data_IF_242533588132
#
_entry.id   IF_242533588132
#
_cell.length_a   1.000
_cell.length_b   1.000
_cell.length_c   1.000
_cell.angle_alpha   90.00
_cell.angle_beta   90.00
_cell.angle_gamma   90.00
#
_symmetry.space_group_name_H-M   'P 1'
#
loop_
_entity.id
_entity.type
_entity.pdbx_description
1 polymer ?
#
# COMPACT_ATOMS: atom_id res chain seq x y z
N UNK A 1 21.39 -25.09 19.76
CA UNK A 1 20.56 -25.58 19.56
C UNK A 1 19.15 -24.66 18.60
N UNK A 2 19.60 -24.60 16.83
CA UNK A 2 18.72 -23.92 16.31
C UNK A 2 17.12 -24.21 16.55
N UNK A 3 16.05 -23.31 17.25
CA UNK A 3 14.22 -23.54 17.03
C UNK A 3 14.40 -23.32 15.84
N UNK A 4 13.73 -24.17 14.76
CA UNK A 4 12.94 -24.41 14.26
C UNK A 4 11.76 -23.01 13.80
N UNK A 5 12.03 -22.15 13.38
CA UNK A 5 10.41 -20.95 13.63
C UNK A 5 9.61 -22.00 12.43
N UNK A 6 8.35 -22.74 12.89
CA UNK A 6 7.46 -22.87 12.28
C UNK A 6 6.81 -21.80 11.03
N UNK A 7 7.52 -21.54 9.74
CA UNK A 7 6.61 -21.31 8.44
C UNK A 7 5.66 -21.26 8.29
N UNK A 8 4.91 -20.08 8.74
CA UNK A 8 3.36 -19.76 8.28
C UNK A 8 3.14 -19.21 7.12
N UNK A 9 2.10 -20.36 6.18
CA UNK A 9 2.37 -19.51 4.26
C UNK A 9 1.37 -18.18 4.81
N UNK A 10 2.06 -17.25 3.82
CA UNK A 10 0.89 -16.10 4.00
C UNK A 10 -0.27 -16.66 2.82
N UNK A 11 -0.22 -16.81 1.88
CA UNK A 11 -1.28 -17.34 1.30
C UNK A 11 -1.89 -18.75 1.91
N UNK A 12 -2.05 -19.04 2.54
CA UNK A 12 -2.65 -20.17 3.20
C UNK A 12 -3.57 -19.19 4.48
N UNK A 13 -3.29 -18.09 4.81
CA UNK A 13 -3.62 -17.26 6.66
C UNK A 13 -4.10 -16.25 6.10
N UNK A 14 -3.71 -15.22 5.05
CA UNK A 14 -3.90 -13.96 4.59
C UNK A 14 -5.59 -14.39 3.94
N UNK A 15 -6.61 -13.54 4.31
CA UNK A 15 -7.75 -13.60 3.31
C UNK A 15 -7.67 -13.24 1.75
N UNK A 16 -8.06 -13.43 1.01
CA UNK A 16 -8.32 -14.00 -0.41
C UNK A 16 -8.32 -12.24 -0.81
N UNK A 17 -9.59 -11.62 -0.31
CA UNK A 17 -9.66 -10.12 -0.77
C UNK A 17 -8.05 -9.27 0.08
N UNK A 18 -7.55 -9.53 0.67
CA UNK A 18 -6.44 -8.57 1.05
C UNK A 18 -5.28 -8.77 -0.17
N UNK A 19 -5.08 -10.34 -0.40
CA UNK A 19 -3.85 -10.79 -1.02
C UNK A 19 -4.15 -10.26 -2.69
N UNK A 20 -5.83 -10.04 -3.03
CA UNK A 20 -6.40 -9.27 -4.16
C UNK A 20 -5.81 -7.64 -4.26
N UNK A 21 -5.81 -6.81 -3.35
CA UNK A 21 -5.79 -5.87 -2.81
C UNK A 21 -4.33 -5.21 -3.02
N UNK A 22 -3.22 -6.16 -1.98
CA UNK A 22 -2.01 -5.68 -1.82
C UNK A 22 -0.97 -6.32 -2.55
N UNK A 23 -1.37 -7.57 -3.56
CA UNK A 23 -0.46 -8.23 -4.38
C UNK A 23 -1.14 -8.25 -5.76
N UNK A 24 -2.17 -7.54 -5.94
CA UNK A 24 -2.91 -7.54 -7.49
C UNK A 24 -2.84 -6.12 -7.61
N UNK A 25 -3.87 -5.44 -7.05
CA UNK A 25 -4.28 -4.01 -7.23
C UNK A 25 -3.20 -3.33 -7.61
N UNK A 26 -2.86 -3.25 -5.89
CA UNK A 26 -2.03 -2.27 -5.65
C UNK A 26 -0.55 -2.34 -6.56
N UNK A 27 0.32 -3.41 -6.93
CA UNK A 27 1.42 -3.27 -7.87
C UNK A 27 0.87 -2.62 -9.23
N UNK A 28 -0.18 -3.05 -9.64
CA UNK A 28 -0.47 -2.43 -10.94
C UNK A 28 -0.65 -1.03 -10.71
N UNK A 29 -0.83 -0.43 -9.34
CA UNK A 29 -1.90 1.15 -9.19
C UNK A 29 0.01 2.03 -9.31
N UNK A 30 1.00 1.41 -8.55
CA UNK A 30 1.70 1.81 -8.01
C UNK A 30 2.71 1.62 -9.89
N UNK A 31 2.70 0.87 -10.33
CA UNK A 31 3.62 0.76 -11.50
C UNK A 31 3.02 1.94 -12.35
N UNK A 32 1.36 1.63 -12.69
CA UNK A 32 1.28 3.10 -13.41
C UNK A 32 1.65 4.80 -12.69
N UNK A 33 1.12 4.73 -11.56
CA UNK A 33 2.05 5.60 -10.58
C UNK A 33 3.20 6.24 -11.02
N UNK A 34 4.15 4.86 -10.97
CA UNK A 34 5.58 5.57 -11.23
C UNK A 34 6.07 5.87 -12.87
N UNK A 35 5.18 4.64 -14.14
CA UNK A 35 5.08 5.53 -15.26
C UNK A 35 4.83 6.76 -15.35
N UNK A 36 3.51 7.31 -14.43
CA UNK A 36 3.00 8.94 -14.99
C UNK A 36 3.93 9.73 -14.40
N UNK A 37 5.02 9.36 -12.83
CA UNK A 37 5.76 10.49 -12.56
C UNK A 37 7.48 10.41 -13.33
N UNK A 38 7.49 9.08 -14.08
CA UNK A 38 8.69 9.40 -14.90
C UNK A 38 8.41 9.85 -15.87
N UNK A 39 7.14 10.23 -16.76
CA UNK A 39 7.01 10.71 -17.83
C UNK A 39 6.08 11.64 -17.99
N UNK A 40 5.34 11.81 -17.17
CA UNK A 40 4.42 13.26 -16.94
C UNK A 40 4.27 13.62 -16.04
N UNK A 41 6.15 14.29 -14.97
CA UNK A 41 5.39 14.45 -13.79
C UNK A 41 4.29 16.18 -13.46
N UNK A 42 4.55 16.63 -14.40
CA UNK A 42 3.99 17.78 -14.69
C UNK A 42 2.15 17.44 -14.28
N UNK A 43 1.64 16.42 -14.95
CA UNK A 43 0.33 15.92 -14.53
C UNK A 43 0.29 15.48 -13.34
N UNK A 44 1.19 14.33 -12.87
CA UNK A 44 0.82 14.19 -11.10
C UNK A 44 0.82 15.42 -10.32
N UNK A 45 1.66 16.28 -10.27
CA UNK A 45 1.92 17.30 -9.93
C UNK A 45 0.51 18.39 -9.78
N UNK A 46 0.27 18.66 -11.29
CA UNK A 46 -1.11 19.45 -11.32
C UNK A 46 -2.56 18.46 -10.19
N UNK A 47 -2.42 17.32 -10.44
CA UNK A 47 -3.15 16.20 -9.92
C UNK A 47 -3.49 16.21 -8.06
N UNK A 48 -2.26 16.28 -8.01
CA UNK A 48 -2.18 16.06 -6.53
C UNK A 48 -2.23 17.66 -5.21
N UNK A 49 -2.18 18.74 -6.65
CA UNK A 49 -2.03 20.05 -5.77
C UNK A 49 -3.00 20.97 -6.35
N UNK A 50 -3.98 20.39 -6.84
CA UNK A 50 -5.00 20.76 -7.33
C UNK A 50 -4.92 22.20 -8.46
N UNK A 51 -3.68 22.13 -9.47
CA UNK A 51 -3.16 23.38 -10.08
C UNK A 51 -1.74 24.40 -9.25
N UNK A 52 -2.03 23.75 -8.24
CA UNK A 52 -1.99 25.21 -7.36
C UNK A 52 0.10 25.29 -7.61
N UNK A 53 0.37 24.53 -7.68
CA UNK A 53 2.01 24.43 -8.07
C UNK A 53 2.37 24.33 -9.76
N UNK A 54 2.80 24.97 -9.94
CA UNK A 54 3.74 25.22 -11.42
C UNK A 54 5.08 23.64 -11.74
N UNK A 55 4.88 22.95 -12.79
CA UNK A 55 5.95 21.92 -12.45
C UNK A 55 7.05 22.73 -13.18
N UNK A 56 8.41 22.58 -12.58
CA UNK A 56 9.72 22.93 -12.46
C UNK A 56 10.34 22.21 -13.00
N UNK A 57 11.54 22.35 -14.01
CA UNK A 57 11.87 21.16 -14.94
C UNK A 57 13.45 20.69 -14.12
N UNK A 58 13.66 21.38 -13.25
CA UNK A 58 14.98 21.69 -12.56
C UNK A 58 14.17 20.74 -11.43
N UNK A 59 13.56 19.97 -11.07
CA UNK A 59 12.69 18.97 -9.76
C UNK A 59 12.77 17.88 -9.82
N UNK A 60 12.69 17.56 -11.82
CA UNK A 60 12.64 15.90 -12.20
C UNK A 60 12.81 15.07 -11.26
N UNK A 61 14.51 15.73 -10.74
CA UNK A 61 14.95 14.20 -10.11
C UNK A 61 14.15 14.08 -9.01
N UNK A 62 13.11 14.91 -8.14
CA UNK A 62 12.01 14.35 -7.03
C UNK A 62 11.25 13.12 -7.37
N UNK A 63 11.12 13.46 -8.98
CA UNK A 63 9.58 13.20 -9.16
C UNK A 63 10.07 11.62 -9.79
N UNK A 64 11.67 11.55 -10.13
CA UNK A 64 11.92 9.82 -10.64
C UNK A 64 12.40 9.34 -9.19
N UNK A 65 13.06 9.96 -8.61
CA UNK A 65 12.83 9.43 -6.70
C UNK A 65 11.61 8.71 -6.52
N UNK A 66 10.56 9.55 -6.63
CA UNK A 66 9.36 9.25 -6.21
C UNK A 66 8.71 7.54 -6.74
N UNK A 67 9.32 7.72 -8.24
CA UNK A 67 8.73 6.84 -8.46
C UNK A 67 9.48 5.30 -8.80
N UNK A 68 11.09 5.63 -8.53
CA UNK A 68 11.38 4.57 -7.66
C UNK A 68 10.90 3.86 -6.19
N UNK A 69 10.53 5.03 -5.84
CA UNK A 69 9.52 4.33 -4.35
C UNK A 69 8.38 3.55 -4.51
N UNK A 70 7.79 3.65 -5.53
CA UNK A 70 6.33 3.23 -6.18
C UNK A 70 6.73 2.15 -7.04
N UNK A 71 8.27 1.79 -7.60
CA UNK A 71 8.68 0.55 -8.03
C UNK A 71 9.26 -0.14 -7.27
N UNK A 72 9.84 -0.19 -6.01
CA UNK A 72 9.87 -0.62 -5.41
C UNK A 72 8.56 -1.26 -4.57
N UNK A 73 7.66 -0.60 -4.35
CA UNK A 73 5.99 -1.27 -3.69
C UNK A 73 6.24 -2.22 -4.65
N UNK A 74 5.37 -1.61 -5.83
CA UNK A 74 5.45 -2.53 -7.34
C UNK A 74 5.64 -4.45 -7.50
N UNK A 75 7.52 -4.17 -6.67
CA UNK A 75 8.13 -5.25 -7.19
C UNK A 75 8.26 -6.18 -5.55
N UNK A 76 8.26 -5.06 -4.45
CA UNK A 76 7.79 -5.89 -3.42
C UNK A 76 6.90 -6.75 -3.17
N UNK A 77 5.50 -5.96 -3.64
CA UNK A 77 3.93 -6.75 -3.38
C UNK A 77 4.35 -7.93 -4.31
N UNK A 78 4.16 -7.57 -5.85
CA UNK A 78 4.22 -7.86 -7.24
C UNK A 78 4.97 -9.08 -7.25
N UNK A 79 6.47 -9.24 -6.75
CA UNK A 79 7.55 -10.34 -7.03
C UNK A 79 7.88 -10.86 -5.51
N UNK A 80 8.40 -10.18 -4.17
CA UNK A 80 8.72 -10.60 -3.48
C UNK A 80 7.93 -11.38 -2.34
N UNK A 81 6.74 -10.62 -2.41
CA UNK A 81 5.53 -11.30 -1.75
C UNK A 81 5.14 -12.68 -2.15
N UNK A 82 5.54 -12.77 -3.39
CA UNK A 82 4.73 -14.18 -4.43
C UNK A 82 5.94 -15.28 -3.85
N UNK A 83 7.33 -14.83 -4.37
CA UNK A 83 8.33 -15.81 -3.99
C UNK A 83 8.79 -16.23 -2.98
N UNK A 84 8.48 -14.89 -1.64
CA UNK A 84 8.36 -15.85 -0.04
C UNK A 84 7.15 -15.62 0.49
N UNK A 85 6.52 -16.76 0.17
CA UNK A 85 5.13 -17.26 1.04
C UNK A 85 5.39 -17.32 2.66
N UNK A 86 5.73 -16.39 3.33
CA UNK A 86 5.91 -16.19 4.44
C UNK A 86 5.27 -15.31 5.15
N UNK A 87 4.37 -15.40 6.57
CA UNK A 87 3.76 -14.31 6.79
C UNK A 87 4.21 -13.52 7.89
N UNK A 88 4.83 -13.97 8.60
CA UNK A 88 5.84 -13.03 9.14
C UNK A 88 6.75 -11.93 8.24
N UNK A 89 7.26 -12.37 7.22
CA UNK A 89 7.97 -11.39 6.18
C UNK A 89 6.91 -10.54 5.88
N UNK A 90 5.31 -11.10 5.07
CA UNK A 90 4.66 -10.17 4.88
C UNK A 90 4.37 -9.14 5.78
N UNK A 91 3.73 -9.42 7.14
CA UNK A 91 3.82 -8.57 8.55
C UNK A 91 4.94 -7.32 8.17
N UNK A 92 6.38 -7.96 8.34
CA UNK A 92 7.71 -7.01 8.03
C UNK A 92 7.32 -6.24 7.02
N UNK A 93 7.22 -6.50 6.04
CA UNK A 93 7.22 -6.01 4.41
C UNK A 93 6.08 -4.86 4.69
N UNK A 94 4.77 -5.17 5.27
CA UNK A 94 3.50 -4.09 5.04
C UNK A 94 4.14 -2.82 6.50
N UNK A 95 4.51 -3.77 7.65
CA UNK A 95 4.85 -2.37 8.49
C UNK A 95 6.00 -1.68 7.57
N UNK A 96 7.71 -2.04 6.98
CA UNK A 96 7.99 -0.82 6.53
C UNK A 96 7.46 0.11 5.26
N UNK A 97 6.30 -0.62 4.41
CA UNK A 97 5.73 -0.09 3.61
C UNK A 97 4.70 1.07 4.38
N UNK A 98 3.94 0.66 5.20
CA UNK A 98 3.26 1.75 6.22
C UNK A 98 3.78 2.93 6.57
N UNK A 99 5.16 2.62 6.82
CA UNK A 99 6.71 4.08 7.13
C UNK A 99 6.06 4.94 5.85
N UNK A 100 5.85 4.36 4.94
CA UNK A 100 6.00 4.98 3.64
C UNK A 100 4.67 5.58 3.26
N UNK A 101 3.46 4.84 3.34
CA UNK A 101 2.20 5.31 3.80
C UNK A 101 2.06 6.45 4.22
N UNK A 102 2.68 6.58 5.60
CA UNK A 102 2.33 7.65 6.00
C UNK A 102 2.94 9.04 6.07
N UNK A 103 3.97 8.93 5.15
CA UNK A 103 4.80 10.32 4.15
C UNK A 103 4.14 10.24 3.55
N UNK A 104 3.39 9.38 2.62
CA UNK A 104 2.42 9.57 1.40
C UNK A 104 1.01 10.51 1.70
N UNK A 105 0.55 9.89 3.03
CA UNK A 105 -0.94 10.45 3.51
C UNK A 105 -0.41 11.70 3.86
N UNK A 106 0.48 12.13 3.96
CA UNK A 106 0.84 13.66 4.95
C UNK A 106 1.04 13.99 4.00
N UNK A 107 1.94 14.04 2.99
CA UNK A 107 2.06 14.65 1.45
C UNK A 107 0.72 14.86 0.68
N UNK A 108 -0.01 14.23 0.59
CA UNK A 108 -1.31 14.38 -0.16
C UNK A 108 -2.52 15.66 0.63
N UNK A 109 -1.92 15.61 1.63
CA UNK A 109 -2.68 16.75 2.68
C UNK A 109 -2.22 17.83 2.31
N UNK A 110 -0.56 18.14 2.59
CA UNK A 110 0.24 19.22 2.41
C UNK A 110 -0.10 19.75 1.40
N UNK A 111 0.03 19.02 0.37
CA UNK A 111 -0.25 19.40 -1.35
C UNK A 111 -1.17 20.44 -1.43
N UNK A 112 -2.87 19.69 -0.58
CA UNK A 112 -3.82 21.05 -0.72
C UNK A 112 -4.24 22.04 0.59
N UNK A 113 -2.69 22.22 1.09
CA UNK A 113 -3.03 23.66 2.28
C UNK A 113 -2.90 22.68 3.45
N UNK A 114 -3.05 21.64 3.45
CA UNK A 114 -3.67 20.94 5.34
C UNK A 114 -4.79 20.00 5.16
N UNK A 115 -4.45 18.70 6.30
CA UNK A 115 -5.40 17.61 6.88
C UNK A 115 -6.73 18.73 6.88
N UNK A 116 -7.18 19.88 7.46
CA UNK A 116 -8.41 20.67 7.60
C UNK A 116 -9.00 20.72 6.14
N UNK A 117 -8.24 21.17 5.20
CA UNK A 117 -8.98 21.23 3.58
C UNK A 117 -8.77 19.62 2.99
N UNK A 118 -7.68 18.88 3.04
CA UNK A 118 -8.12 17.42 2.37
C UNK A 118 -9.15 16.50 3.12
N UNK A 119 -9.72 16.73 4.77
CA UNK A 119 -10.79 16.23 5.12
C UNK A 119 -11.88 16.87 4.93
N UNK A 120 -12.20 17.60 3.93
CA UNK A 120 -12.75 18.54 3.59
C UNK A 120 -13.73 17.64 2.18
N UNK A 121 -14.27 16.81 2.11
CA UNK A 121 -14.69 15.84 0.68
C UNK A 121 -15.60 16.87 0.33
N UNK A 122 -16.39 17.86 0.76
CA UNK A 122 -17.07 18.84 -0.44
C UNK A 122 -16.02 19.30 -1.48
N UNK A 123 -14.93 19.37 -1.01
CA UNK A 123 -13.77 20.38 -2.09
C UNK A 123 -13.03 19.25 -2.88
N UNK A 124 -13.53 18.11 -2.56
CA UNK A 124 -12.50 17.07 -3.70
C UNK A 124 -12.58 17.09 -5.31
N UNK A 125 -11.71 16.90 -5.54
CA UNK A 125 -11.43 16.84 -7.42
C UNK A 125 -11.71 15.70 -7.39
N UNK A 126 -11.53 15.35 -8.65
CA UNK A 126 -11.71 13.50 -9.79
C UNK A 126 -10.28 12.86 -8.90
N UNK A 127 -9.42 13.87 -8.87
CA UNK A 127 -7.35 13.60 -8.74
C UNK A 127 -7.74 13.01 -7.16
N UNK A 128 -8.48 13.83 -6.39
CA UNK A 128 -8.30 13.39 -4.77
C UNK A 128 -8.54 12.14 -4.47
N UNK A 129 -10.27 11.77 -5.22
CA UNK A 129 -10.75 10.58 -5.24
C UNK A 129 -10.12 9.39 -5.92
N UNK A 130 -9.19 9.71 -6.77
CA UNK A 130 -8.15 8.59 -7.52
C UNK A 130 -6.97 8.60 -6.45
N UNK A 131 -6.52 9.21 -6.05
CA UNK A 131 -5.48 9.30 -4.78
C UNK A 131 -6.13 8.52 -3.51
N UNK A 132 -7.32 9.35 -3.00
CA UNK A 132 -7.69 8.75 -1.75
C UNK A 132 -8.47 6.75 -2.12
N UNK A 133 -8.62 6.52 -3.39
CA UNK A 133 -9.20 5.41 -3.55
C UNK A 133 -8.30 3.86 -4.14
N UNK A 134 -6.97 4.47 -4.78
CA UNK A 134 -5.89 4.21 -5.02
C UNK A 134 -4.87 3.59 -3.43
N UNK A 135 -5.15 4.14 -2.91
CA UNK A 135 -4.30 4.28 -1.45
C UNK A 135 -5.07 3.74 -0.50
N UNK A 136 -6.34 3.76 -0.02
CA UNK A 136 -6.65 4.27 1.23
C UNK A 136 -6.62 2.46 1.73
N UNK A 137 -7.49 1.92 0.51
CA UNK A 137 -7.97 0.45 0.73
C UNK A 137 -6.34 -0.68 0.75
N UNK A 138 -4.92 -0.09 0.54
CA UNK A 138 -4.06 -0.64 0.39
C UNK A 138 -3.36 -0.32 1.95
N UNK A 139 -3.28 0.41 2.32
CA UNK A 139 -3.30 1.33 4.06
C UNK A 139 -4.37 0.75 4.80
N UNK A 140 -5.16 0.51 4.26
CA UNK A 140 -5.79 -0.47 5.37
C UNK A 140 -5.61 -1.85 5.59
N UNK A 141 -5.80 -2.25 4.46
CA UNK A 141 -5.36 -3.99 4.19
C UNK A 141 -4.04 -3.97 5.11
N UNK A 142 -2.89 -3.31 4.56
CA UNK A 142 -1.57 -3.60 5.54
C UNK A 142 -1.63 -3.54 6.83
N UNK A 143 -2.45 -2.47 7.38
CA UNK A 143 -2.61 -2.06 8.54
C UNK A 143 -3.20 -3.71 9.64
N UNK A 144 -4.61 -3.82 8.49
CA UNK A 144 -5.07 -5.61 8.80
C UNK A 144 -4.38 -6.32 9.16
N UNK A 145 -3.11 -6.84 8.11
CA UNK A 145 -2.25 -7.60 8.24
C UNK A 145 -1.25 -7.44 9.48
N UNK A 146 -0.73 -6.36 9.30
CA UNK A 146 0.04 -5.77 10.42
C UNK A 146 -0.48 -6.25 12.12
N UNK A 147 -1.73 -5.65 12.35
CA UNK A 147 -2.04 -5.73 13.41
C UNK A 147 -2.88 -7.91 13.93
N UNK A 148 -2.89 -8.56 12.48
CA UNK A 148 -3.14 -10.29 12.22
C UNK A 148 -4.54 -10.24 12.82
N UNK A 149 -5.21 -9.00 11.67
CA UNK A 149 -7.03 -8.81 11.85
C UNK A 149 -7.30 -9.48 10.33
N UNK A 150 -8.17 -10.68 11.02
CA UNK A 150 -9.10 -11.83 9.98
C UNK A 150 -7.83 -12.56 9.51
N UNK A 151 -6.64 -13.04 9.90
CA UNK A 151 -5.65 -13.94 9.55
C UNK A 151 -6.05 -15.61 9.94
N UNK A 152 -6.07 -16.22 9.25
CA UNK A 152 -6.36 -17.79 10.01
C UNK A 152 -4.99 -18.53 10.33
N UNK A 153 -4.45 -18.57 11.95
CA UNK A 153 -3.77 -19.09 12.10
C UNK A 153 -3.71 -20.61 12.27
N UNK A 154 -2.70 -21.69 11.86
CA UNK A 154 -3.31 -23.47 12.44
C UNK A 154 -3.61 -23.92 13.45
N UNK A 155 -3.58 -23.06 14.43
CA UNK A 155 -3.86 -22.92 15.90
C UNK A 155 -5.48 -22.90 15.96
N UNK A 156 -5.94 -21.87 15.15
CA UNK A 156 -7.75 -21.47 15.27
C UNK A 156 -7.89 -22.30 14.47
N UNK A 157 -7.70 -22.79 12.98
CA UNK A 157 -8.09 -23.75 12.44
C UNK A 157 -8.77 -25.17 13.19
N UNK A 158 -7.88 -25.63 14.04
CA UNK A 158 -8.31 -26.76 14.62
C UNK A 158 -9.35 -26.76 15.81
N UNK A 159 -9.22 -25.15 16.28
CA UNK A 159 -10.06 -25.10 17.05
C UNK A 159 -11.45 -24.96 16.87
N UNK A 160 -11.52 -24.07 15.54
CA UNK A 160 -12.88 -24.21 14.74
C UNK A 160 -13.37 -25.49 14.52
N UNK A 161 -12.22 -26.37 14.01
CA UNK A 161 -12.91 -27.68 13.65
C UNK A 161 -13.50 -28.48 14.59
N UNK A 162 -13.08 -28.82 15.93
CA UNK A 162 -13.70 -29.02 16.56
C UNK A 162 -15.05 -29.18 17.39
N UNK A 163 -15.07 -27.50 17.24
CA UNK A 163 -16.52 -26.70 17.96
C UNK A 163 -17.63 -27.25 16.99
N UNK A 164 -17.16 -27.33 15.34
CA UNK A 164 -17.94 -28.20 14.28
C UNK A 164 -18.03 -29.51 14.22
N UNK A 165 -16.99 -30.47 15.57
CA UNK A 165 -17.78 -31.52 15.48
C UNK A 165 -18.56 -32.20 16.78
N UNK A 166 -18.92 -31.19 17.71
CA UNK A 166 -19.65 -31.69 18.94
C UNK A 166 -21.23 -30.54 18.51
#
# INVERSE_FOLDING_TARGET
MTSQRVTIKGSAAVPGIYRLIIMTLEPIFALLGAVMVLHTPNQYLAGMTRNAFAYEPNTQFIYTQLGGGWLHFAFTEGVVMRVFDDLTLWRVLCAGMLLSDAAFCHGTAQAVGGWEIWLDRSTWTVEDYVAFFTTAPMVLVRILIVLGIGISTPKEAKGKENEKQL
#
